data_IF_997558199759
#
_entry.id   IF_997558199759
#
_cell.length_a   1.000
_cell.length_b   1.000
_cell.length_c   1.000
_cell.angle_alpha   90.00
_cell.angle_beta   90.00
_cell.angle_gamma   90.00
#
_symmetry.space_group_name_H-M   'P 1'
#
loop_
_entity.id
_entity.type
_entity.pdbx_description
1 polymer ?
#
# COMPACT_ATOMS: atom_id res chain seq x y z
N UNK A 1 -6.51 0.01 15.23
CA UNK A 1 -6.24 0.79 14.71
C UNK A 1 -6.60 0.70 13.22
N UNK A 2 -7.52 1.29 12.02
CA UNK A 2 -8.15 1.10 11.18
C UNK A 2 -7.39 1.64 9.78
N UNK A 3 -7.04 1.08 8.76
CA UNK A 3 -5.84 1.64 7.71
C UNK A 3 -5.65 2.95 7.17
N UNK A 4 -6.22 3.40 7.17
CA UNK A 4 -6.68 5.10 6.99
C UNK A 4 -6.36 5.54 8.13
N UNK A 5 -6.64 5.08 9.27
CA UNK A 5 -6.20 5.88 10.57
C UNK A 5 -4.36 5.76 10.82
N UNK A 6 -3.62 4.48 10.12
CA UNK A 6 -2.19 4.75 10.02
C UNK A 6 -1.74 5.47 8.67
N UNK A 7 -2.40 5.61 8.01
CA UNK A 7 -2.19 6.18 6.65
C UNK A 7 -1.95 7.55 6.96
N UNK A 8 -2.98 8.27 7.63
CA UNK A 8 -3.37 9.61 8.21
C UNK A 8 -2.26 10.03 8.74
N UNK A 9 -1.99 9.21 10.00
CA UNK A 9 -1.18 9.29 11.40
C UNK A 9 0.28 9.33 10.62
N UNK A 10 0.61 8.87 9.27
CA UNK A 10 2.06 8.79 8.91
C UNK A 10 2.46 9.99 7.82
N UNK A 11 1.12 10.48 6.78
CA UNK A 11 1.06 11.59 6.40
C UNK A 11 1.40 13.10 7.23
N UNK A 12 0.49 13.13 8.57
CA UNK A 12 0.57 14.29 9.32
C UNK A 12 1.82 14.41 10.53
N UNK A 13 2.62 13.44 10.31
CA UNK A 13 4.41 13.28 11.28
C UNK A 13 5.02 13.88 9.64
N UNK A 14 4.73 14.38 8.63
CA UNK A 14 5.31 14.76 7.37
C UNK A 14 5.28 16.34 7.64
N UNK A 15 4.26 17.22 8.04
CA UNK A 15 3.52 18.02 8.39
C UNK A 15 3.95 19.03 9.86
N UNK A 16 4.25 20.33 9.91
CA UNK A 16 4.34 20.74 11.05
C UNK A 16 3.23 21.07 11.76
N UNK A 17 3.32 21.03 13.21
CA UNK A 17 1.80 20.95 13.88
C UNK A 17 1.19 21.99 13.58
N UNK A 18 2.07 23.50 12.72
CA UNK A 18 1.48 24.63 12.84
C UNK A 18 -0.12 24.45 11.46
N UNK A 19 -0.10 23.23 10.61
CA UNK A 19 -0.69 23.29 9.92
C UNK A 19 -1.91 22.68 10.46
N UNK A 20 -1.81 21.77 11.43
CA UNK A 20 -2.81 21.20 11.72
C UNK A 20 -3.80 22.80 12.85
N UNK A 21 -3.50 23.34 12.76
CA UNK A 21 -3.93 24.88 14.01
C UNK A 21 -5.10 25.45 12.77
N UNK A 22 -5.05 25.35 11.27
CA UNK A 22 -5.83 25.39 10.30
C UNK A 22 -6.72 24.93 9.56
N UNK A 23 -6.17 23.50 9.71
CA UNK A 23 -6.85 22.45 9.11
C UNK A 23 -7.16 20.90 10.31
N UNK A 24 -8.31 20.80 10.06
CA UNK A 24 -8.61 19.59 10.71
C UNK A 24 -9.11 18.43 9.81
N UNK A 25 -8.86 17.03 9.69
CA UNK A 25 -9.36 16.17 9.03
C UNK A 25 -10.68 15.66 9.14
N UNK A 26 -11.18 15.45 8.13
CA UNK A 26 -13.26 15.25 8.11
C UNK A 26 -12.90 13.66 7.81
N UNK A 27 -13.85 12.90 8.91
CA UNK A 27 -13.55 11.19 8.17
C UNK A 27 -14.12 10.82 7.27
N UNK A 28 -15.88 11.70 7.04
CA UNK A 28 -17.24 11.41 6.32
C UNK A 28 -16.87 11.84 4.94
N UNK A 29 -15.77 12.67 5.03
CA UNK A 29 -15.03 13.34 3.21
C UNK A 29 -13.97 12.89 3.04
N UNK A 30 -13.12 11.78 4.00
CA UNK A 30 -11.79 11.69 3.82
C UNK A 30 -10.40 12.71 3.05
N UNK A 31 -11.15 13.90 3.69
CA UNK A 31 -10.36 15.21 3.52
C UNK A 31 -10.51 15.88 4.78
N UNK A 32 -9.12 16.66 4.68
CA UNK A 32 -9.15 18.20 5.13
C UNK A 32 -10.05 19.46 5.20
N UNK A 33 -10.64 19.99 5.85
CA UNK A 33 -11.53 21.15 6.27
C UNK A 33 -10.66 22.51 7.07
N UNK A 34 -11.21 23.73 6.65
CA UNK A 34 -10.67 24.95 7.22
C UNK A 34 -11.46 24.24 9.25
N UNK A 35 -10.58 24.61 10.35
CA UNK A 35 -11.28 24.53 11.23
C UNK A 35 -12.71 25.81 11.80
N UNK A 36 -13.68 25.39 12.00
CA UNK A 36 -14.90 26.96 11.69
C UNK A 36 -15.37 27.84 12.08
N UNK A 37 -14.08 27.98 13.08
CA UNK A 37 -13.64 29.45 13.66
C UNK A 37 -12.87 30.25 12.46
N UNK A 38 -11.96 29.77 12.01
CA UNK A 38 -11.44 30.41 10.81
C UNK A 38 -11.69 31.12 9.37
N UNK A 39 -11.54 32.54 9.41
CA UNK A 39 -12.04 32.76 7.84
C UNK A 39 -12.15 32.39 6.98
N UNK A 40 -12.35 32.41 6.00
CA UNK A 40 -12.12 32.10 4.69
C UNK A 40 -11.04 33.28 3.90
N UNK A 41 -10.10 33.46 4.15
CA UNK A 41 -8.61 33.75 3.51
C UNK A 41 -7.98 33.27 2.70
N UNK A 42 -7.65 33.96 1.66
CA UNK A 42 -6.78 33.20 0.82
C UNK A 42 -5.56 32.63 1.47
N UNK A 43 -4.84 32.97 2.42
CA UNK A 43 -4.03 32.50 3.24
C UNK A 43 -4.40 31.04 3.36
N UNK A 44 -5.40 30.70 4.09
CA UNK A 44 -6.02 29.83 5.20
C UNK A 44 -6.45 28.60 3.84
N UNK A 45 -7.28 29.49 3.13
CA UNK A 45 -7.95 28.76 1.43
C UNK A 45 -6.29 27.59 0.88
N UNK A 46 -5.28 29.04 0.85
CA UNK A 46 -4.25 28.39 -0.19
C UNK A 46 -3.88 26.85 1.09
N UNK A 47 -3.40 27.05 2.23
CA UNK A 47 -2.91 26.05 2.91
C UNK A 47 -4.02 24.90 3.06
N UNK A 48 -5.35 25.13 3.15
CA UNK A 48 -6.22 24.18 2.85
C UNK A 48 -5.99 23.49 1.40
N UNK A 49 -5.96 24.39 0.31
CA UNK A 49 -5.65 23.38 -0.68
C UNK A 49 -4.40 22.62 -0.73
N UNK A 50 -3.25 23.23 -0.60
CA UNK A 50 -1.91 22.55 -0.53
C UNK A 50 -2.10 21.21 0.00
N UNK A 51 -2.71 21.21 1.37
CA UNK A 51 -2.61 20.04 2.05
C UNK A 51 -3.51 18.82 2.05
N UNK A 52 -4.29 19.13 1.18
CA UNK A 52 -5.56 18.06 0.31
C UNK A 52 -4.58 17.74 -0.94
N UNK A 53 -4.07 18.08 -1.66
CA UNK A 53 -3.32 17.87 -2.85
C UNK A 53 -2.21 17.15 -2.32
N UNK A 54 -1.96 17.62 -1.23
CA UNK A 54 -0.43 16.04 -0.60
C UNK A 54 -0.94 14.87 -0.24
N UNK A 55 -2.33 15.35 0.83
CA UNK A 55 -3.41 13.86 0.92
C UNK A 55 -3.63 13.02 -0.51
N UNK A 56 -4.33 13.50 -1.36
CA UNK A 56 -4.40 13.15 -2.66
C UNK A 56 -3.24 12.27 -3.15
N UNK A 57 -2.09 12.79 -3.72
CA UNK A 57 -0.99 12.25 -3.71
C UNK A 57 0.00 11.19 -2.78
N UNK A 58 -0.39 11.33 -1.77
CA UNK A 58 0.47 10.47 -0.53
C UNK A 58 -0.42 9.26 -0.64
N UNK A 59 -1.68 9.44 -1.04
CA UNK A 59 -3.04 8.42 -0.70
C UNK A 59 -2.50 7.23 -1.86
N UNK A 60 -2.46 8.03 -3.52
CA UNK A 60 -2.02 7.11 -4.72
C UNK A 60 -0.47 6.86 -4.13
N UNK A 61 0.12 7.40 -3.81
CA UNK A 61 1.76 7.12 -3.89
C UNK A 61 1.45 5.66 -3.19
N UNK A 62 0.76 5.73 -1.68
CA UNK A 62 0.74 4.42 -1.11
C UNK A 62 -0.22 3.47 -1.37
N UNK A 63 -1.46 3.89 -2.20
CA UNK A 63 -1.90 3.33 -2.54
C UNK A 63 -1.29 1.97 -4.62
N UNK A 64 0.17 2.60 -4.55
CA UNK A 64 0.84 2.19 -5.34
C UNK A 64 1.51 0.75 -5.02
N UNK A 65 1.15 -0.26 -5.39
CA UNK A 65 1.87 -1.45 -5.11
C UNK A 65 3.33 -1.78 -5.23
N UNK A 66 4.20 -1.43 -4.30
CA UNK A 66 5.07 -1.59 -3.56
C UNK A 66 5.13 -3.31 -4.39
N UNK A 67 6.08 -4.20 -4.95
CA UNK A 67 6.26 -5.23 -5.09
C UNK A 67 6.46 -5.88 -3.38
N UNK A 68 5.20 -6.72 -3.01
CA UNK A 68 5.43 -7.21 -1.44
C UNK A 68 6.42 -8.34 -1.76
N UNK A 69 7.83 -8.30 -1.40
CA UNK A 69 8.57 -9.87 -1.16
C UNK A 69 7.84 -10.84 0.05
N UNK A 70 7.15 -11.70 -0.68
CA UNK A 70 6.58 -12.46 -0.05
C UNK A 70 7.53 -13.84 0.60
N UNK A 71 7.61 -14.22 1.53
CA UNK A 71 8.55 -15.88 1.49
C UNK A 71 7.28 -16.69 1.48
N UNK A 72 7.08 -17.59 0.83
CA UNK A 72 6.38 -19.24 1.12
C UNK A 72 6.33 -19.54 2.49
N UNK A 73 7.14 -19.15 3.04
CA UNK A 73 7.66 -19.58 4.68
C UNK A 73 6.50 -19.01 5.71
N UNK A 74 6.67 -17.51 5.41
CA UNK A 74 6.55 -16.64 6.20
C UNK A 74 4.89 -16.47 5.43
N UNK A 75 4.04 -16.37 4.37
CA UNK A 75 2.73 -16.28 4.23
C UNK A 75 2.81 -16.58 2.67
N UNK A 76 1.53 -17.29 2.23
CA UNK A 76 0.97 -17.62 1.31
C UNK A 76 0.44 -16.79 0.30
N UNK A 77 1.23 -16.35 -1.15
CA UNK A 77 0.54 -15.26 -1.59
C UNK A 77 -1.01 -15.85 -2.24
N UNK A 78 -1.61 -14.66 -2.45
CA UNK A 78 -2.94 -15.03 -3.04
C UNK A 78 -3.39 -15.79 -4.09
N UNK A 79 -4.02 -16.57 -3.91
CA UNK A 79 -4.68 -17.60 -5.16
C UNK A 79 -4.59 -17.25 -6.46
N UNK A 80 -5.34 -15.95 -6.68
CA UNK A 80 -5.64 -15.30 -7.75
C UNK A 80 -4.27 -14.20 -8.58
N UNK A 81 -3.57 -14.07 -7.77
CA UNK A 81 -2.40 -13.29 -8.27
C UNK A 81 -1.63 -14.01 -9.11
N UNK A 82 -0.35 -13.57 -10.09
CA UNK A 82 0.73 -14.13 -10.67
C UNK A 82 1.86 -13.53 -10.12
N UNK A 83 2.70 -14.55 -9.17
CA UNK A 83 4.07 -14.36 -8.73
C UNK A 83 4.93 -14.28 -9.28
N UNK A 84 6.26 -13.82 -9.09
CA UNK A 84 7.66 -13.94 -9.29
C UNK A 84 7.98 -14.98 -8.31
N UNK A 85 8.46 -16.21 -9.14
CA UNK A 85 9.55 -17.37 -8.32
C UNK A 85 10.97 -16.69 -7.91
N UNK A 86 11.29 -16.46 -6.95
CA UNK A 86 13.06 -16.41 -7.01
C UNK A 86 13.41 -17.40 -6.38
N UNK A 87 14.49 -18.16 -6.65
CA UNK A 87 15.23 -19.55 -6.00
C UNK A 87 16.42 -18.70 -5.12
N UNK A 88 16.43 -19.13 -3.78
CA UNK A 88 17.28 -18.59 -2.76
C UNK A 88 18.60 -19.35 -3.13
N UNK A 89 18.56 -20.34 -3.76
CA UNK A 89 19.47 -21.58 -3.89
C UNK A 89 20.16 -21.23 -5.16
N UNK A 90 19.43 -20.60 -5.81
CA UNK A 90 19.95 -20.31 -7.09
C UNK A 90 20.00 -19.12 -7.82
N UNK A 91 20.37 -17.74 -7.25
CA UNK A 91 20.31 -16.72 -6.89
C UNK A 91 20.10 -16.23 -9.17
N UNK A 92 21.08 -16.82 -9.98
CA UNK A 92 21.65 -16.10 -11.25
C UNK A 92 20.43 -17.01 -12.13
N UNK A 93 19.14 -17.65 -11.78
CA UNK A 93 18.21 -18.20 -12.78
C UNK A 93 17.51 -16.84 -12.68
N UNK A 94 16.73 -17.03 -13.65
CA UNK A 94 15.80 -15.65 -14.61
C UNK A 94 14.34 -16.21 -13.74
N UNK A 95 13.92 -15.41 -12.71
CA UNK A 95 12.25 -15.50 -11.71
C UNK A 95 11.52 -16.19 -12.70
N UNK A 96 10.58 -17.38 -12.71
CA UNK A 96 10.05 -17.58 -13.29
C UNK A 96 8.21 -17.45 -12.94
N UNK A 97 7.61 -16.54 -13.82
CA UNK A 97 6.16 -16.54 -13.59
C UNK A 97 5.45 -17.39 -13.34
N UNK A 98 4.70 -18.06 -12.23
CA UNK A 98 3.73 -18.90 -12.01
C UNK A 98 2.00 -18.69 -11.66
N UNK A 99 1.09 -19.74 -11.27
CA UNK A 99 0.44 -19.55 -11.15
C UNK A 99 -0.54 -20.26 -9.88
N UNK A 100 -1.22 -20.01 -8.92
CA UNK A 100 -1.01 -21.12 -8.16
C UNK A 100 -2.64 -22.18 -8.67
N UNK A 101 -2.36 -23.40 -8.52
CA UNK A 101 -3.29 -24.66 -9.06
C UNK A 101 -3.72 -25.14 -8.08
N UNK A 102 -5.37 -25.75 -7.98
CA UNK A 102 -5.46 -26.61 -7.17
C UNK A 102 -5.58 -27.93 -7.71
N UNK A 103 -4.90 -28.68 -6.97
CA UNK A 103 -4.46 -30.37 -6.97
C UNK A 103 -6.04 -31.47 -6.46
N UNK A 104 -5.89 -32.43 -6.81
CA UNK A 104 -6.67 -33.06 -6.59
C UNK A 104 -7.76 -33.26 -5.65
N UNK A 105 -7.00 -33.17 -4.52
CA UNK A 105 -6.93 -32.67 -2.92
C UNK A 105 -7.99 -31.65 -2.87
N UNK A 106 -7.96 -30.80 -3.59
CA UNK A 106 -8.54 -29.35 -3.76
C UNK A 106 -7.84 -28.53 -2.61
N UNK A 107 -6.20 -28.93 -2.52
CA UNK A 107 -5.55 -28.54 -2.03
C UNK A 107 -4.87 -27.01 -2.46
N UNK A 108 -4.60 -26.29 -2.50
CA UNK A 108 -3.81 -24.99 -3.58
C UNK A 108 -2.40 -25.14 -3.40
N UNK A 109 -1.59 -25.81 -4.32
CA UNK A 109 -0.15 -26.01 -4.96
C UNK A 109 0.03 -24.77 -5.57
N UNK A 110 1.66 -24.46 -5.64
CA UNK A 110 2.01 -23.99 -6.80
C UNK A 110 2.82 -24.83 -7.54
N UNK A 111 2.77 -24.75 -9.11
CA UNK A 111 2.66 -26.07 -9.87
C UNK A 111 4.11 -26.28 -10.06
N UNK A 112 5.08 -25.09 -9.21
CA UNK A 112 6.41 -26.04 -8.95
C UNK A 112 6.65 -26.08 -7.61
N UNK A 113 5.60 -26.54 -6.23
CA UNK A 113 5.74 -26.20 -5.12
C UNK A 113 6.39 -27.79 -4.48
N UNK A 114 6.90 -28.18 -5.29
CA UNK A 114 7.59 -29.96 -4.85
C UNK A 114 8.66 -30.15 -5.56
N UNK A 115 9.67 -29.52 -4.92
CA UNK A 115 10.90 -30.40 -5.73
C UNK A 115 11.22 -30.34 -6.88
N UNK A 116 10.87 -29.20 -7.67
CA UNK A 116 11.13 -29.35 -8.63
C UNK A 116 12.28 -28.27 -9.49
N UNK A 117 13.55 -29.13 -9.92
CA UNK A 117 14.68 -27.92 -10.16
C UNK A 117 14.07 -26.72 -11.02
N UNK A 118 14.73 -25.44 -10.66
CA UNK A 118 14.39 -24.58 -11.69
C UNK A 118 14.32 -24.93 -12.94
N UNK A 119 13.46 -24.40 -13.81
CA UNK A 119 13.37 -24.75 -15.47
C UNK A 119 14.36 -23.88 -16.01
N UNK A 120 15.11 -24.50 -16.94
CA UNK A 120 16.02 -23.75 -17.44
C UNK A 120 15.46 -23.07 -19.64
#
# INVERSE_FOLDING_TARGET
MTGLNKLRSEFEAQHSDKVFKIVKFDEATNAYCLHAHLPLTEINLSALAEINYGWDLWQKAKAQAVPTWISVKDEEPPTDIMVLICWADAPDVTPEQDYMTIDEDLNSVWANYQNDPPSH
#
